data_IF_623765384551
#
_entry.id   IF_623765384551
#
_cell.length_a   1.000
_cell.length_b   1.000
_cell.length_c   1.000
_cell.angle_alpha   90.00
_cell.angle_beta   90.00
_cell.angle_gamma   90.00
#
_symmetry.space_group_name_H-M   'P 1'
#
loop_
_entity.id
_entity.type
_entity.pdbx_description
1 polymer ?
#
# COMPACT_ATOMS: atom_id res chain seq x y z
N UNK A 1 -6.16 13.84 -33.65
CA UNK A 1 -6.90 14.28 -32.64
C UNK A 1 -5.86 14.68 -31.93
N UNK A 2 -5.70 16.16 -31.58
CA UNK A 2 -4.89 17.20 -30.56
C UNK A 2 -5.58 16.49 -29.22
N UNK A 3 -4.73 16.09 -28.31
CA UNK A 3 -4.93 15.77 -27.01
C UNK A 3 -4.99 17.35 -26.27
N UNK A 4 -6.28 18.08 -26.13
CA UNK A 4 -6.69 18.82 -25.18
C UNK A 4 -6.12 18.93 -23.98
N UNK A 5 -4.63 19.84 -23.54
CA UNK A 5 -4.70 19.91 -22.16
C UNK A 5 -5.50 20.23 -21.40
N UNK A 6 -5.81 19.37 -20.53
CA UNK A 6 -6.60 18.81 -19.33
C UNK A 6 -6.51 19.88 -18.08
N UNK A 7 -5.77 21.28 -18.63
CA UNK A 7 -5.22 22.67 -17.43
C UNK A 7 -6.20 23.31 -16.94
N UNK A 8 -7.01 23.07 -15.66
CA UNK A 8 -7.78 24.20 -15.15
C UNK A 8 -9.56 23.36 -15.04
N UNK A 9 -9.46 22.03 -15.21
CA UNK A 9 -10.93 21.16 -14.54
C UNK A 9 -10.64 20.91 -13.63
N UNK A 10 -11.69 21.11 -12.65
CA UNK A 10 -11.84 20.65 -10.91
C UNK A 10 -11.90 18.98 -11.04
N UNK A 11 -10.83 18.20 -11.10
CA UNK A 11 -10.62 17.08 -11.16
C UNK A 11 -11.47 16.07 -10.05
N UNK A 12 -12.53 15.71 -10.47
CA UNK A 12 -13.16 15.06 -8.95
C UNK A 12 -13.40 13.29 -9.44
N UNK A 13 -12.89 12.66 -7.80
CA UNK A 13 -13.04 11.28 -7.83
C UNK A 13 -14.43 10.78 -8.44
N UNK A 14 -14.73 9.72 -8.18
CA UNK A 14 -16.10 8.84 -7.43
C UNK A 14 -15.96 8.27 -6.36
N UNK A 15 -16.44 9.21 -5.65
CA UNK A 15 -16.52 8.97 -4.29
C UNK A 15 -17.17 7.89 -3.75
N UNK A 16 -18.27 7.62 -4.83
CA UNK A 16 -18.88 6.05 -4.23
C UNK A 16 -18.58 5.40 -4.16
N UNK A 17 -17.58 4.99 -5.88
CA UNK A 17 -16.36 3.94 -5.76
C UNK A 17 -15.89 3.57 -4.64
N UNK A 18 -14.92 4.84 -4.60
CA UNK A 18 -14.11 4.59 -2.79
C UNK A 18 -14.56 4.44 -2.09
N UNK A 19 -16.16 4.68 -1.38
CA UNK A 19 -16.40 4.39 -0.38
C UNK A 19 -16.92 2.63 -0.56
N UNK A 20 -17.38 2.03 -1.87
CA UNK A 20 -17.75 0.63 -2.09
C UNK A 20 -16.67 -0.24 -2.22
N UNK A 21 -15.28 0.42 -2.32
CA UNK A 21 -14.27 0.13 -2.37
C UNK A 21 -14.12 -0.14 -0.94
N UNK A 22 -13.84 0.71 -0.01
CA UNK A 22 -13.61 0.65 1.46
C UNK A 22 -14.86 -0.31 1.96
N UNK A 23 -16.03 -0.51 1.60
CA UNK A 23 -16.91 -1.53 2.40
C UNK A 23 -16.95 -2.79 2.05
N UNK A 24 -16.16 -3.20 1.16
CA UNK A 24 -16.14 -4.34 0.14
C UNK A 24 -14.98 -5.01 1.22
N UNK A 25 -13.65 -4.00 1.10
CA UNK A 25 -12.27 -4.74 1.55
C UNK A 25 -12.50 -4.72 3.06
N UNK A 26 -13.45 -3.62 3.77
CA UNK A 26 -14.34 -3.59 5.07
C UNK A 26 -14.35 -5.61 5.92
N UNK A 27 -15.20 -6.44 4.96
CA UNK A 27 -15.87 -7.45 5.12
C UNK A 27 -14.40 -8.22 5.23
N UNK A 28 -13.63 -8.17 4.59
CA UNK A 28 -12.10 -9.07 5.49
C UNK A 28 -11.93 -8.71 6.93
N UNK A 29 -12.04 -9.92 7.96
CA UNK A 29 -11.97 -9.31 9.05
C UNK A 29 -12.30 -8.35 9.50
N UNK A 30 -13.75 -8.60 9.64
CA UNK A 30 -14.75 -7.55 10.15
C UNK A 30 -14.95 -8.69 11.82
N UNK A 31 -15.21 -7.26 12.64
CA UNK A 31 -15.92 -8.01 14.01
C UNK A 31 -16.70 -7.18 14.52
N UNK A 32 -17.68 -7.92 15.27
CA UNK A 32 -18.69 -8.03 15.86
C UNK A 32 -19.05 -6.13 16.43
N UNK A 33 -18.04 -5.71 16.70
CA UNK A 33 -17.77 -4.49 16.95
C UNK A 33 -17.73 -3.33 15.70
N UNK A 34 -18.18 -3.68 14.48
CA UNK A 34 -17.81 -2.95 13.82
C UNK A 34 -16.26 -2.48 13.23
N UNK A 35 -15.10 -2.73 13.67
CA UNK A 35 -14.08 -3.09 13.20
C UNK A 35 -13.14 -4.06 12.06
N UNK A 36 -12.18 -3.70 12.18
CA UNK A 36 -11.89 -5.23 11.44
C UNK A 36 -10.17 -5.46 12.31
N UNK A 37 -10.31 -7.02 11.77
CA UNK A 37 -8.81 -7.49 12.55
C UNK A 37 -8.26 -8.61 11.52
N UNK A 38 -6.94 -7.95 10.91
CA UNK A 38 -6.47 -8.70 9.66
C UNK A 38 -4.67 -8.53 10.03
N UNK A 39 -4.55 -8.83 10.79
CA UNK A 39 -2.78 -8.97 11.38
C UNK A 39 -1.98 -9.14 10.23
N UNK A 40 -1.27 -8.60 10.24
CA UNK A 40 0.11 -8.59 9.37
C UNK A 40 0.55 -10.20 8.54
N UNK A 41 0.15 -10.31 7.18
CA UNK A 41 0.89 -12.20 7.18
C UNK A 41 -0.01 -13.13 7.22
N UNK A 42 -1.36 -12.87 7.93
CA UNK A 42 -2.24 -14.14 7.81
C UNK A 42 -2.78 -14.13 6.81
N UNK A 43 -4.16 -15.22 7.06
CA UNK A 43 -4.54 -15.93 5.85
C UNK A 43 -5.72 -14.46 5.53
N UNK A 44 -6.41 -13.43 6.43
CA UNK A 44 -6.93 -12.41 5.83
C UNK A 44 -6.21 -11.20 5.68
N UNK A 45 -5.21 -10.57 5.86
CA UNK A 45 -3.92 -10.33 5.18
C UNK A 45 -4.01 -10.64 3.55
N UNK A 46 -3.84 -11.90 3.42
CA UNK A 46 -3.46 -12.34 2.25
C UNK A 46 -4.54 -11.97 1.60
N UNK A 47 -5.84 -12.32 1.83
CA UNK A 47 -7.20 -12.13 0.98
C UNK A 47 -7.20 -10.24 0.83
N UNK A 48 -6.91 -9.76 1.69
CA UNK A 48 -7.29 -8.23 1.39
C UNK A 48 -6.23 -7.82 -0.09
N UNK A 49 -4.78 -7.87 0.39
CA UNK A 49 -4.23 -8.25 -1.04
C UNK A 49 -4.68 -8.50 -2.51
N UNK A 50 -4.78 -9.85 -2.16
CA UNK A 50 -5.33 -10.48 -3.49
C UNK A 50 -6.47 -9.42 -4.13
N UNK A 51 -7.46 -8.85 -3.20
CA UNK A 51 -8.51 -8.44 -3.53
C UNK A 51 -7.84 -7.02 -3.98
N UNK A 52 -7.30 -6.15 -3.34
CA UNK A 52 -6.85 -4.93 -3.88
C UNK A 52 -5.72 -5.16 -5.27
N UNK A 53 -5.10 -6.12 -5.57
CA UNK A 53 -4.15 -6.91 -6.77
C UNK A 53 -5.51 -7.22 -7.78
N UNK A 54 -6.17 -7.61 -7.52
CA UNK A 54 -6.79 -7.96 -8.35
C UNK A 54 -7.46 -6.45 -9.15
N UNK A 55 -8.09 -5.77 -8.16
CA UNK A 55 -8.63 -4.17 -8.43
C UNK A 55 -7.96 -3.37 -9.17
N UNK A 56 -5.99 -3.62 -9.06
CA UNK A 56 -5.15 -2.88 -9.75
C UNK A 56 -5.04 -3.23 -11.22
N UNK A 57 -4.85 -4.98 -11.20
CA UNK A 57 -4.84 -5.59 -12.80
C UNK A 57 -6.45 -5.15 -13.49
N UNK A 58 -7.35 -5.15 -12.76
CA UNK A 58 -8.63 -4.73 -13.53
C UNK A 58 -8.61 -3.05 -14.00
N UNK A 59 -8.02 -2.24 -13.40
CA UNK A 59 -7.48 -0.72 -13.82
C UNK A 59 -6.16 -0.70 -14.51
N UNK A 60 -5.75 -1.49 -14.63
CA UNK A 60 -4.47 -2.01 -16.06
C UNK A 60 -2.87 -1.70 -15.45
N UNK A 61 -2.83 -1.93 -14.03
CA UNK A 61 -1.38 -1.62 -13.63
C UNK A 61 -1.23 -2.99 -13.82
N UNK A 62 0.18 -2.89 -13.86
CA UNK A 62 1.26 -4.17 -13.64
C UNK A 62 1.53 -3.94 -11.74
N UNK A 63 1.69 -5.11 -11.23
CA UNK A 63 1.96 -5.34 -9.95
C UNK A 63 3.32 -6.39 -9.67
N UNK A 64 4.15 -5.40 -9.03
CA UNK A 64 5.51 -6.18 -8.19
C UNK A 64 5.44 -6.47 -6.94
N UNK A 65 6.35 -7.77 -6.57
CA UNK A 65 5.90 -7.20 -4.97
C UNK A 65 7.76 -7.37 -4.71
N UNK A 66 8.48 -7.02 -3.59
CA UNK A 66 9.46 -7.18 -3.02
C UNK A 66 9.37 -8.30 -2.02
N UNK A 67 10.79 -8.79 -1.64
CA UNK A 67 10.82 -9.55 -0.64
C UNK A 67 10.55 -9.20 0.56
N UNK A 68 10.22 -7.69 1.09
CA UNK A 68 9.57 -8.02 2.14
C UNK A 68 8.14 -7.90 2.09
N UNK A 69 7.43 -8.39 0.79
CA UNK A 69 6.14 -8.33 0.67
C UNK A 69 5.53 -7.35 0.28
N UNK A 70 6.34 -6.00 0.60
CA UNK A 70 5.56 -4.66 -0.25
C UNK A 70 4.86 -5.09 -1.68
N UNK A 71 3.67 -4.20 -1.42
CA UNK A 71 3.34 -4.05 -3.54
C UNK A 71 3.31 -2.95 -3.77
N UNK A 72 4.10 -3.05 -5.25
CA UNK A 72 3.63 -1.92 -6.08
C UNK A 72 2.41 -2.31 -7.46
N UNK A 73 1.37 -0.93 -7.45
CA UNK A 73 1.17 -1.26 -8.57
C UNK A 73 1.01 -0.49 -9.28
N UNK A 74 1.91 -0.64 -10.44
CA UNK A 74 1.89 0.31 -11.43
C UNK A 74 1.10 0.60 -12.39
N UNK A 75 0.97 1.76 -12.81
CA UNK A 75 -0.06 2.47 -13.87
C UNK A 75 0.89 3.17 -14.80
N UNK A 76 1.16 2.87 -15.90
CA UNK A 76 2.50 3.45 -16.64
C UNK A 76 2.06 4.58 -17.02
N UNK A 77 3.43 5.59 -17.45
CA UNK A 77 3.37 6.91 -17.87
C UNK A 77 3.58 7.19 -19.48
N UNK A 78 3.59 8.16 -19.89
CA UNK A 78 4.18 8.58 -21.18
C UNK A 78 5.61 7.98 -21.57
N UNK A 79 6.49 8.32 -20.05
CA UNK A 79 7.93 7.88 -20.09
C UNK A 79 8.41 6.49 -18.93
N UNK A 80 8.01 5.68 -19.24
CA UNK A 80 8.02 4.74 -18.27
C UNK A 80 9.75 4.40 -17.37
N UNK A 81 11.18 4.93 -18.07
CA UNK A 81 12.26 4.86 -17.47
C UNK A 81 12.29 6.12 -16.47
N UNK A 82 11.27 7.13 -16.34
CA UNK A 82 11.28 8.24 -15.32
C UNK A 82 10.94 7.58 -13.81
N UNK A 83 11.54 8.19 -12.85
CA UNK A 83 11.19 7.98 -11.25
C UNK A 83 9.53 8.05 -11.13
N UNK A 84 9.04 7.19 -10.51
CA UNK A 84 7.10 7.25 -10.45
C UNK A 84 6.83 8.10 -9.44
N UNK A 85 5.46 8.68 -9.18
CA UNK A 85 4.92 9.30 -8.19
C UNK A 85 4.12 8.18 -7.59
N UNK A 86 4.49 7.93 -6.28
CA UNK A 86 4.38 7.16 -5.25
C UNK A 86 3.22 7.47 -4.54
N UNK A 87 2.27 7.11 -4.24
CA UNK A 87 0.70 7.04 -2.67
C UNK A 87 0.68 6.12 -2.22
N UNK A 88 0.30 5.42 -1.11
CA UNK A 88 -0.21 4.56 -0.53
C UNK A 88 -0.12 4.40 0.89
N UNK A 89 -0.53 3.31 1.39
CA UNK A 89 -0.50 2.98 2.86
C UNK A 89 -0.18 1.38 3.57
N UNK A 90 -1.27 1.09 4.01
CA UNK A 90 -1.12 -0.48 4.26
C UNK A 90 -2.43 -1.44 4.35
N UNK A 91 -2.35 -2.26 4.66
CA UNK A 91 -3.81 -3.25 4.62
C UNK A 91 -3.98 -4.18 5.44
N UNK A 92 -2.77 -4.08 6.34
CA UNK A 92 -2.82 -4.95 7.57
C UNK A 92 -3.09 -4.01 8.82
N UNK A 93 -3.92 -4.88 10.06
CA UNK A 93 -4.71 -3.89 11.41
C UNK A 93 -4.12 -3.87 12.31
N UNK A 94 -4.52 -3.52 13.60
CA UNK A 94 -4.06 -3.87 14.98
C UNK A 94 -5.66 -4.76 15.14
N UNK A 95 -5.44 -5.82 15.93
CA UNK A 95 -6.27 -6.46 16.57
C UNK A 95 -7.96 -6.13 16.53
N UNK A 96 -7.98 -4.95 17.26
CA UNK A 96 -9.01 -4.06 16.88
C UNK A 96 -8.73 -2.87 16.49
N UNK A 97 -8.76 -2.77 15.26
CA UNK A 97 -8.54 -2.15 14.13
C UNK A 97 -9.61 -1.53 13.72
N UNK A 98 -9.59 0.20 13.25
CA UNK A 98 -10.37 0.67 12.59
C UNK A 98 -10.64 0.36 11.20
N UNK A 99 -11.63 0.70 10.16
CA UNK A 99 -12.00 0.02 8.90
C UNK A 99 -11.27 0.86 8.05
N UNK A 100 -11.24 2.25 8.18
CA UNK A 100 -10.39 2.95 7.52
C UNK A 100 -8.74 2.97 7.83
N UNK A 101 -8.30 2.80 8.47
CA UNK A 101 -6.76 3.06 8.83
C UNK A 101 -5.77 1.95 7.96
N UNK A 102 -5.34 3.35 7.18
CA UNK A 102 -4.61 2.41 6.28
C UNK A 102 -4.94 2.14 5.09
N UNK A 103 -6.37 1.28 5.04
CA UNK A 103 -6.99 1.13 4.00
C UNK A 103 -7.39 2.34 3.24
N UNK A 104 -7.76 3.13 3.83
CA UNK A 104 -8.07 5.00 3.19
C UNK A 104 -7.04 5.36 2.07
N UNK A 105 -6.08 4.95 2.91
CA UNK A 105 -4.71 5.96 1.88
C UNK A 105 -4.28 4.93 0.64
N UNK A 106 -4.40 3.37 0.79
CA UNK A 106 -4.18 2.49 -0.43
C UNK A 106 -5.22 2.66 -1.01
N UNK A 107 -6.66 3.03 -0.78
CA UNK A 107 -7.73 2.63 -1.89
C UNK A 107 -7.93 4.22 -2.56
N UNK A 108 -7.44 5.35 -1.88
CA UNK A 108 -7.65 6.13 -2.63
C UNK A 108 -6.91 6.71 -3.78
N UNK A 109 -5.54 5.77 -3.10
CA UNK A 109 -4.65 5.70 -4.66
C UNK A 109 -5.09 5.07 -5.66
N UNK A 110 -5.54 3.58 -5.14
CA UNK A 110 -6.62 3.27 -6.83
C UNK A 110 -7.70 3.92 -7.16
N UNK A 111 -8.23 5.21 -6.08
CA UNK A 111 -9.19 5.46 -6.78
C UNK A 111 -9.03 7.03 -7.92
N UNK A 112 -7.62 7.41 -6.91
CA UNK A 112 -7.10 8.31 -8.37
C UNK A 112 -6.60 7.71 -9.45
N UNK A 113 -6.09 6.31 -9.24
CA UNK A 113 -5.85 5.68 -10.84
C UNK A 113 -6.93 5.78 -11.41
N UNK A 114 -8.06 4.88 -10.83
CA UNK A 114 -9.17 4.50 -11.51
C UNK A 114 -10.02 6.08 -12.37
N UNK A 115 -9.64 6.89 -11.46
CA UNK A 115 -10.25 8.53 -11.94
C UNK A 115 -9.33 8.89 -13.54
N UNK A 116 -8.36 8.90 -13.09
CA UNK A 116 -7.20 8.95 -14.65
C UNK A 116 -7.46 8.85 -15.79
N UNK A 117 -7.68 7.30 -15.63
CA UNK A 117 -8.22 6.01 -16.87
C UNK A 117 -9.96 6.81 -17.01
N UNK A 118 -10.52 6.86 -16.34
CA UNK A 118 -11.72 7.33 -16.64
C UNK A 118 -11.67 8.44 -17.41
N UNK A 119 -11.21 9.31 -16.97
CA UNK A 119 -10.57 11.19 -17.76
C UNK A 119 -10.14 10.98 -18.98
N UNK A 120 -9.29 9.60 -19.36
CA UNK A 120 -8.23 9.42 -20.20
C UNK A 120 -6.87 10.52 -20.21
N UNK A 121 -6.20 11.07 -18.83
CA UNK A 121 -5.14 11.07 -18.29
C UNK A 121 -4.59 10.44 -18.45
N UNK A 122 -3.66 11.03 -19.54
CA UNK A 122 -1.88 10.81 -19.60
C UNK A 122 -0.75 11.34 -18.62
N UNK A 123 0.28 10.25 -17.58
CA UNK A 123 1.04 11.11 -17.11
C UNK A 123 1.86 11.47 -17.54
N UNK A 124 3.14 12.10 -17.61
CA UNK A 124 4.42 11.65 -17.96
C UNK A 124 5.29 10.32 -17.14
N UNK A 125 5.13 10.73 -15.88
CA UNK A 125 5.97 9.61 -14.94
C UNK A 125 5.05 8.47 -15.07
N UNK A 126 5.57 7.33 -14.38
CA UNK A 126 4.24 6.76 -14.13
C UNK A 126 3.34 7.23 -12.69
N UNK A 127 2.37 6.03 -12.21
CA UNK A 127 2.14 6.34 -11.04
C UNK A 127 2.07 5.11 -10.24
N UNK A 128 2.40 4.76 -9.05
CA UNK A 128 1.96 3.76 -7.98
C UNK A 128 1.36 3.98 -7.10
N UNK A 129 0.86 2.69 -6.68
CA UNK A 129 -0.04 2.53 -5.22
C UNK A 129 0.75 1.53 -4.85
N UNK A 130 1.23 2.11 -3.84
CA UNK A 130 1.81 1.50 -2.66
C UNK A 130 1.21 0.32 -1.08
N UNK A 131 1.34 -0.43 -1.04
CA UNK A 131 1.07 -0.98 -0.12
C UNK A 131 2.17 -1.90 1.17
N UNK A 132 2.45 -0.93 2.05
CA UNK A 132 3.39 -1.47 2.84
C UNK A 132 3.21 -2.56 3.37
N UNK A 133 4.23 -3.32 4.06
CA UNK A 133 3.84 -4.70 4.86
C UNK A 133 4.03 -4.54 6.14
N UNK A 134 3.11 -4.72 7.31
CA UNK A 134 3.38 -4.95 8.80
C UNK A 134 3.79 -3.50 9.05
N UNK A 135 2.76 -2.33 8.59
CA UNK A 135 3.53 -0.91 8.84
C UNK A 135 2.64 -1.13 10.70
N UNK A 136 1.60 -1.80 10.96
CA UNK A 136 0.75 -1.61 12.56
C UNK A 136 1.84 -2.42 13.27
N UNK A 137 2.44 -2.83 12.94
CA UNK A 137 4.07 -3.65 13.85
C UNK A 137 2.84 -5.06 15.03
N UNK A 138 1.69 -4.57 15.09
CA UNK A 138 0.73 -5.51 15.72
C UNK A 138 1.18 -6.96 16.02
N UNK A 139 1.56 -7.30 14.78
CA UNK A 139 2.16 -9.19 15.09
C UNK A 139 3.67 -9.28 14.87
N UNK A 140 4.37 -8.33 13.93
CA UNK A 140 5.46 -8.34 14.12
C UNK A 140 6.35 -6.87 14.36
N UNK A 141 6.66 -7.14 15.48
CA UNK A 141 7.96 -5.40 16.16
C UNK A 141 8.90 -5.46 15.23
N UNK A 142 9.28 -4.53 15.13
CA UNK A 142 8.49 -3.04 15.12
C UNK A 142 7.40 -2.58 14.48
N UNK A 143 6.54 -1.63 14.48
CA UNK A 143 6.05 -0.86 13.48
C UNK A 143 6.68 -0.78 12.33
N UNK A 144 6.16 -0.16 11.10
CA UNK A 144 6.81 -0.27 9.99
C UNK A 144 8.32 -0.65 9.41
N UNK A 145 8.13 -2.10 9.52
CA UNK A 145 9.57 -2.79 9.67
C UNK A 145 10.10 -2.74 8.57
N UNK A 146 8.79 -2.98 7.13
CA UNK A 146 9.01 -3.51 5.67
C UNK A 146 9.48 -2.17 5.17
N UNK A 147 8.79 -0.93 5.62
CA UNK A 147 8.79 0.33 4.60
C UNK A 147 10.33 0.89 5.22
N UNK A 148 10.66 0.70 6.40
CA UNK A 148 12.10 0.77 6.94
C UNK A 148 12.97 0.23 6.19
N UNK A 149 13.24 -1.45 5.91
CA UNK A 149 14.15 -2.10 5.78
C UNK A 149 13.87 -1.28 3.55
N UNK A 150 12.80 -1.10 3.52
CA UNK A 150 12.39 -0.33 1.92
C UNK A 150 13.62 1.22 1.65
N UNK A 151 13.26 1.81 3.43
CA UNK A 151 14.03 3.27 3.27
C UNK A 151 15.77 2.81 3.70
N UNK A 152 16.12 1.71 3.56
CA UNK A 152 17.80 1.11 4.17
C UNK A 152 17.58 2.00 6.10
N UNK A 153 16.59 1.42 6.32
CA UNK A 153 16.61 2.13 7.78
C UNK A 153 16.96 0.92 8.59
N UNK A 154 16.34 -0.65 8.24
CA UNK A 154 17.28 -1.84 8.39
C UNK A 154 17.18 -2.82 7.42
N UNK A 155 17.97 -3.91 7.87
CA UNK A 155 18.51 -4.40 7.27
C UNK A 155 17.14 -5.73 6.39
N UNK A 156 17.64 -6.15 5.13
CA UNK A 156 16.67 -7.33 4.88
C UNK A 156 16.18 -8.33 6.11
N UNK A 157 17.49 -8.75 6.18
CA UNK A 157 17.99 -9.99 7.18
C UNK A 157 16.64 -10.18 8.56
N UNK A 158 16.88 -8.51 9.26
CA UNK A 158 16.63 -7.90 10.30
C UNK A 158 15.17 -8.26 10.30
N UNK A 159 14.55 -7.48 8.78
CA UNK A 159 13.10 -7.55 8.92
C UNK A 159 12.49 -9.44 8.37
N UNK A 160 13.40 -9.92 7.63
CA UNK A 160 12.60 -11.53 7.53
C UNK A 160 12.88 -12.13 8.72
N UNK A 161 13.67 -11.78 10.09
CA UNK A 161 13.63 -12.20 11.35
C UNK A 161 12.84 -11.91 11.74
N UNK A 162 12.27 -10.99 12.12
CA UNK A 162 11.61 -10.73 12.76
C UNK A 162 9.97 -11.69 13.40
N UNK A 163 9.76 -12.31 14.56
CA UNK A 163 8.82 -12.93 14.93
C UNK A 163 7.84 -12.75 15.64
N UNK A 164 6.81 -13.19 15.44
CA UNK A 164 5.56 -13.01 16.35
C UNK A 164 5.52 -14.00 17.47
N UNK A 165 4.32 -13.63 18.69
CA UNK A 165 4.24 -14.21 19.93
C UNK A 165 4.31 -15.60 19.93
N UNK A 166 4.49 -16.55 18.19
CA UNK A 166 4.11 -17.85 18.50
C UNK A 166 5.54 -18.05 17.96
N UNK A 167 6.91 -17.64 17.49
CA UNK A 167 7.59 -17.38 17.06
C UNK A 167 8.18 -17.58 15.38
N UNK A 168 6.80 -17.43 14.99
CA UNK A 168 6.85 -17.66 13.22
C UNK A 168 7.22 -16.39 13.03
N UNK A 169 8.18 -16.15 11.98
CA UNK A 169 9.39 -15.09 11.43
C UNK A 169 8.47 -14.59 10.24
N UNK A 170 8.67 -13.07 10.01
CA UNK A 170 7.90 -12.57 8.71
C UNK A 170 8.89 -13.37 6.89
N UNK A 171 9.57 -14.04 7.02
CA UNK A 171 9.89 -14.56 6.07
C UNK A 171 9.50 -15.87 5.91
N UNK A 172 9.08 -16.65 6.86
CA UNK A 172 8.06 -18.23 7.01
C UNK A 172 7.07 -17.72 6.14
N UNK A 173 6.16 -16.23 7.11
CA UNK A 173 5.15 -16.36 6.81
C UNK A 173 4.85 -15.71 5.82
N UNK A 174 5.92 -15.02 4.84
CA UNK A 174 5.68 -14.25 3.67
C UNK A 174 5.39 -15.68 2.72
N UNK A 175 6.67 -16.18 2.73
CA UNK A 175 6.59 -17.92 2.03
C UNK A 175 5.01 -18.65 2.06
N UNK A 176 4.93 -19.02 3.29
CA UNK A 176 3.33 -19.52 3.89
C UNK A 176 2.44 -18.82 3.06
N UNK A 177 1.60 -17.45 2.57
CA UNK A 177 1.20 -16.96 1.86
C UNK A 177 1.52 -16.28 0.49
N UNK A 178 2.99 -16.85 0.41
CA UNK A 178 3.03 -16.23 -1.38
C UNK A 178 3.41 -15.11 -1.66
N UNK A 179 3.67 -14.52 -0.70
CA UNK A 179 4.40 -12.73 -0.58
C UNK A 179 5.72 -12.59 -0.99
N UNK A 180 6.54 -13.50 -0.44
CA UNK A 180 7.91 -13.39 -0.38
C UNK A 180 8.38 -12.94 -2.09
N UNK A 181 8.10 -12.13 -2.60
CA UNK A 181 7.92 -11.48 -4.19
C UNK A 181 9.41 -11.63 -4.76
N UNK A 182 10.17 -11.53 -5.74
CA UNK A 182 11.63 -11.18 -6.46
C UNK A 182 12.33 -10.34 -6.61
N UNK A 183 10.78 -9.34 -6.36
CA UNK A 183 12.16 -7.70 -6.11
C UNK A 183 12.99 -7.42 -5.09
N UNK A 184 13.68 -6.59 -5.52
CA UNK A 184 14.76 -6.40 -4.19
C UNK A 184 13.92 -4.99 -3.60
N UNK A 185 14.54 -5.41 -2.29
CA UNK A 185 13.73 -4.05 -1.56
C UNK A 185 14.73 -2.95 -1.19
N UNK A 186 13.72 -1.77 -1.69
CA UNK A 186 14.26 -0.01 -2.03
C UNK A 186 15.19 -0.22 -3.20
N UNK A 187 16.23 0.61 -2.82
CA UNK A 187 17.53 1.05 -4.19
C UNK A 187 17.05 1.62 -5.52
N UNK A 188 15.52 2.21 -5.04
CA UNK A 188 15.00 2.42 -6.41
C UNK A 188 14.52 3.93 -6.38
N UNK A 189 14.78 4.67 -7.75
CA UNK A 189 14.11 6.31 -7.23
C UNK A 189 12.80 6.05 -6.98
N UNK A 190 12.72 7.21 -6.27
CA UNK A 190 11.07 7.72 -5.95
C UNK A 190 10.89 9.24 -6.39
N UNK A 191 10.29 9.95 -7.09
CA UNK A 191 10.37 11.20 -8.21
C UNK A 191 9.46 12.10 -6.47
N UNK A 192 8.11 11.10 -6.40
CA UNK A 192 7.21 12.49 -5.21
C UNK A 192 6.78 11.02 -4.39
N UNK A 193 6.74 11.20 -3.36
CA UNK A 193 5.82 9.89 -2.47
C UNK A 193 4.81 10.92 -1.74
N UNK A 194 3.35 10.52 -1.47
CA UNK A 194 2.58 10.58 -0.61
C UNK A 194 1.82 9.75 0.56
N UNK A 195 2.27 9.66 1.90
CA UNK A 195 1.51 8.42 2.73
C UNK A 195 0.39 9.16 2.95
N UNK A 196 -0.86 8.61 2.87
CA UNK A 196 -2.22 9.37 2.75
C UNK A 196 -2.21 8.10 4.41
N UNK A 197 -2.43 8.90 5.54
CA UNK A 197 -2.42 7.90 6.68
C UNK A 197 -3.73 8.78 7.32
N UNK A 198 -5.19 8.22 7.78
CA UNK A 198 -6.48 8.77 8.20
C UNK A 198 -4.94 9.17 10.22
N UNK A 199 -5.10 10.21 10.25
CA UNK A 199 -4.36 10.11 11.81
C UNK A 199 -5.82 9.75 12.68
N UNK A 200 -5.26 8.53 13.32
CA UNK A 200 -6.16 8.15 14.44
C UNK A 200 -5.29 8.56 15.91
N UNK A 201 -6.44 9.21 16.30
CA UNK A 201 -5.92 10.09 17.63
C UNK A 201 -4.98 9.03 18.81
N UNK A 202 -4.65 7.97 18.33
CA UNK A 202 -4.11 6.94 19.35
C UNK A 202 -2.48 6.00 19.13
N UNK A 203 -1.72 7.30 17.96
CA UNK A 203 -0.89 6.78 17.47
C UNK A 203 0.49 7.87 17.47
N UNK A 204 0.55 8.55 18.26
CA UNK A 204 1.82 10.08 17.80
C UNK A 204 2.87 10.27 17.29
N UNK A 205 3.23 8.64 17.03
CA UNK A 205 4.49 8.50 16.33
C UNK A 205 4.60 7.33 14.49
N UNK A 206 3.35 8.09 13.83
CA UNK A 206 3.30 7.79 12.94
C UNK A 206 3.95 8.52 11.70
N UNK A 207 4.03 10.10 11.82
CA UNK A 207 4.64 10.75 11.18
C UNK A 207 5.91 10.84 10.78
N UNK A 208 7.04 10.19 11.28
CA UNK A 208 7.99 10.45 10.79
C UNK A 208 8.93 9.54 9.53
N UNK A 209 8.00 8.54 9.21
CA UNK A 209 8.59 7.25 8.41
C UNK A 209 8.79 7.70 6.57
N UNK A 210 7.94 8.82 6.11
CA UNK A 210 7.95 9.39 4.91
C UNK A 210 9.00 10.59 4.97
N UNK A 211 8.98 11.42 5.55
CA UNK A 211 9.92 12.73 5.59
C UNK A 211 11.32 12.14 5.18
N UNK A 212 12.12 11.02 5.46
CA UNK A 212 13.29 10.90 5.72
C UNK A 212 13.52 10.21 4.02
N UNK A 213 12.68 10.20 3.04
CA UNK A 213 13.43 9.93 1.69
C UNK A 213 13.71 11.22 1.00
N UNK A 214 14.42 12.47 1.37
CA UNK A 214 14.74 13.18 0.63
C UNK A 214 16.06 13.97 1.59
N UNK A 215 17.39 13.49 1.40
CA UNK A 215 18.21 14.08 1.32
C UNK A 215 19.01 13.98 0.41
#
# INVERSE_FOLDING_TARGET
MTAKNATGRNLRIDGQRLWDSLMEMAKIGATEKGGVCRLALTDLCKQSRDLFIKWCEEAGCTIKVDKMGNIFARRPGRDNDLAPVVTGSHLDSQPTGGRFDGVYGVLSGLEVLRSMNDLGIETERPFEVVVWTNEEGSRFAPAMVASGVFAGIFDLDYGLSRADSDGKTMGEELARIGYDGPEEVGGRDIHADRKSTRLNSSHPSISYAVFCLKK
#
